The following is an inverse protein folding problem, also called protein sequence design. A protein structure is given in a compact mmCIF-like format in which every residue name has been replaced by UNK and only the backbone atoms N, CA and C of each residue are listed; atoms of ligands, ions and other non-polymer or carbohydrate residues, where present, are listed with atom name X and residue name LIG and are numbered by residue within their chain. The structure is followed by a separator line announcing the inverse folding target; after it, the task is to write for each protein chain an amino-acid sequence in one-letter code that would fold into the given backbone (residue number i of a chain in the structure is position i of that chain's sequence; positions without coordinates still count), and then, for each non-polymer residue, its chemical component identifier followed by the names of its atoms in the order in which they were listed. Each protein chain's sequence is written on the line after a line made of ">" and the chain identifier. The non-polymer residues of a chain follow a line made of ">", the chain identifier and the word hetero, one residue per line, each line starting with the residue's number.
data_IF_680746688040
#
_entry.id   IF_680746688040
#
_cell.length_a   1.000
_cell.length_b   1.000
_cell.length_c   1.000
_cell.angle_alpha   90.00
_cell.angle_beta   90.00
_cell.angle_gamma   90.00
#
_symmetry.space_group_name_H-M   'P 1'
#
loop_
_entity.id
_entity.type
_entity.pdbx_description
1 polymer ?
#
# COMPACT_ATOMS: atom_id res chain seq x y z
N UNK A 1 -42.48 -19.95 -19.64
CA UNK A 1 -41.97 -20.62 -19.11
C UNK A 1 -40.52 -20.75 -19.76
N UNK A 2 -39.95 -19.96 -21.01
CA UNK A 2 -39.21 -19.44 -21.73
C UNK A 2 -38.02 -18.56 -21.04
N UNK A 3 -39.17 -17.71 -21.22
CA UNK A 3 -38.71 -16.19 -20.11
C UNK A 3 -38.16 -16.20 -19.03
N UNK A 4 -39.01 -17.11 -18.28
CA UNK A 4 -38.18 -16.93 -17.01
C UNK A 4 -36.96 -18.20 -16.26
N UNK A 5 -36.73 -18.96 -17.03
CA UNK A 5 -35.58 -19.73 -17.02
C UNK A 5 -34.34 -18.83 -18.09
N UNK A 6 -34.68 -17.67 -19.14
CA UNK A 6 -33.68 -16.72 -19.26
C UNK A 6 -32.96 -16.46 -18.24
N UNK A 7 -34.11 -15.40 -17.40
CA UNK A 7 -33.84 -14.69 -16.55
C UNK A 7 -32.95 -15.42 -15.25
N UNK A 8 -32.93 -16.51 -15.35
CA UNK A 8 -32.33 -17.49 -14.02
C UNK A 8 -30.75 -17.30 -14.69
N UNK A 9 -31.07 -17.77 -16.06
CA UNK A 9 -29.66 -18.66 -16.39
C UNK A 9 -28.89 -16.96 -16.78
N UNK A 10 -29.43 -16.00 -16.91
CA UNK A 10 -28.87 -14.66 -17.08
C UNK A 10 -28.44 -14.29 -15.41
N UNK A 11 -28.78 -14.36 -14.51
CA UNK A 11 -28.54 -14.04 -13.24
C UNK A 11 -27.44 -14.78 -12.35
N UNK A 12 -27.68 -16.56 -13.28
CA UNK A 12 -26.34 -16.91 -12.65
C UNK A 12 -25.47 -17.14 -13.31
N UNK A 13 -25.20 -16.47 -15.07
CA UNK A 13 -23.95 -15.80 -15.49
C UNK A 13 -23.50 -14.59 -14.81
N UNK A 14 -23.87 -14.01 -14.12
CA UNK A 14 -23.65 -12.86 -13.60
C UNK A 14 -23.02 -13.41 -12.95
N UNK A 15 -23.52 -13.74 -11.39
CA UNK A 15 -23.11 -14.23 -10.25
C UNK A 15 -22.07 -15.13 -10.42
N UNK A 16 -21.42 -16.01 -11.69
CA UNK A 16 -20.40 -16.81 -11.21
C UNK A 16 -19.34 -16.02 -12.14
N UNK A 17 -20.06 -14.87 -12.86
CA UNK A 17 -18.68 -13.86 -13.68
C UNK A 17 -17.96 -12.94 -12.48
N UNK A 18 -19.10 -12.31 -11.36
CA UNK A 18 -18.52 -12.09 -10.10
C UNK A 18 -17.51 -12.62 -9.67
N UNK A 19 -18.11 -13.80 -9.11
CA UNK A 19 -17.17 -14.90 -8.13
C UNK A 19 -15.87 -14.87 -8.66
N UNK A 20 -15.43 -14.89 -10.43
CA UNK A 20 -14.53 -15.09 -10.87
C UNK A 20 -13.27 -14.03 -10.81
N UNK A 21 -14.20 -12.71 -10.91
CA UNK A 21 -13.54 -11.47 -11.04
C UNK A 21 -13.04 -11.62 -9.56
N UNK A 22 -13.41 -11.62 -8.64
CA UNK A 22 -13.11 -11.95 -6.76
C UNK A 22 -11.83 -12.84 -6.87
N UNK A 23 -12.42 -13.53 -7.15
CA UNK A 23 -10.86 -15.14 -7.14
C UNK A 23 -10.10 -14.49 -7.55
N UNK A 24 -10.24 -14.09 -8.78
CA UNK A 24 -8.34 -13.42 -9.80
C UNK A 24 -7.88 -12.38 -8.41
N UNK A 25 -8.88 -11.31 -7.97
CA UNK A 25 -7.83 -10.68 -7.06
C UNK A 25 -7.29 -11.07 -5.94
N UNK A 26 -8.03 -11.70 -5.58
CA UNK A 26 -7.95 -12.80 -4.31
C UNK A 26 -6.74 -13.97 -4.42
N UNK A 27 -5.85 -13.68 -5.76
CA UNK A 27 -5.33 -15.08 -6.15
C UNK A 27 -3.91 -14.62 -6.12
N UNK A 28 -3.87 -12.94 -6.21
CA UNK A 28 -2.73 -12.26 -6.09
C UNK A 28 -1.83 -12.68 -5.02
N UNK A 29 -1.12 -13.26 -4.97
CA UNK A 29 -0.19 -14.04 -3.95
C UNK A 29 0.95 -13.05 -3.65
N UNK A 30 1.05 -11.82 -4.51
CA UNK A 30 1.99 -10.94 -4.53
C UNK A 30 1.41 -9.68 -3.84
N UNK A 31 -0.07 -9.83 -3.96
CA UNK A 31 -0.45 -8.65 -3.06
C UNK A 31 0.10 -8.42 -1.36
N UNK A 32 0.81 -7.55 -1.39
CA UNK A 32 1.30 -6.93 0.04
C UNK A 32 0.36 -7.43 0.97
N UNK A 33 0.90 -8.13 1.51
CA UNK A 33 0.07 -8.38 2.87
C UNK A 33 -0.05 -7.44 4.23
N UNK A 34 -1.08 -6.85 4.78
CA UNK A 34 -1.13 -6.03 5.29
C UNK A 34 -0.35 -7.03 6.97
N UNK A 35 0.59 -5.92 7.18
CA UNK A 35 1.47 -6.34 8.93
C UNK A 35 0.17 -6.44 9.88
N UNK A 36 0.15 -7.01 10.57
CA UNK A 36 -0.50 -6.63 12.00
C UNK A 36 0.26 -5.98 13.05
N UNK A 37 1.35 -5.84 13.25
CA UNK A 37 1.79 -5.31 14.23
C UNK A 37 3.24 -4.95 13.55
N UNK A 38 4.00 -3.73 14.20
CA UNK A 38 5.24 -3.32 14.01
C UNK A 38 5.96 -4.10 15.71
N UNK A 39 7.14 -4.05 14.56
CA UNK A 39 8.74 -5.00 15.38
C UNK A 39 9.51 -4.16 15.52
N UNK A 40 9.99 -3.51 14.85
CA UNK A 40 11.25 -2.65 14.85
C UNK A 40 11.40 -1.28 14.48
N UNK A 41 10.49 -0.50 14.66
CA UNK A 41 9.72 0.94 14.49
C UNK A 41 11.55 1.73 14.80
N UNK A 42 12.03 2.35 13.74
CA UNK A 42 13.04 3.44 13.64
C UNK A 42 12.75 4.78 13.44
N UNK A 43 11.46 5.30 12.72
CA UNK A 43 10.51 6.38 12.26
C UNK A 43 9.61 6.39 12.22
N UNK A 44 8.88 7.31 11.93
CA UNK A 44 7.78 7.26 11.52
C UNK A 44 7.16 8.83 11.47
N UNK A 45 6.03 9.26 10.34
CA UNK A 45 6.09 10.54 9.85
C UNK A 45 4.36 10.46 10.37
N UNK A 46 3.36 10.82 10.87
CA UNK A 46 2.30 11.48 11.20
C UNK A 46 1.49 11.79 9.70
N UNK A 47 0.44 11.47 9.67
CA UNK A 47 -0.64 12.00 8.43
C UNK A 47 -0.39 13.37 8.59
N UNK A 48 -0.79 14.13 7.13
CA UNK A 48 -0.90 15.57 7.20
C UNK A 48 -2.48 15.81 7.20
N UNK A 49 -3.23 15.08 7.44
CA UNK A 49 -4.99 15.01 7.60
C UNK A 49 -5.71 13.85 8.28
N UNK A 50 -6.17 14.21 8.80
CA UNK A 50 -7.02 12.94 9.73
C UNK A 50 -7.48 11.96 9.01
N UNK A 51 -7.49 11.60 7.87
CA UNK A 51 -7.87 10.61 6.86
C UNK A 51 -6.43 9.95 6.20
N UNK A 52 -5.35 10.40 6.38
CA UNK A 52 -4.56 9.94 5.93
C UNK A 52 -3.37 9.01 6.31
N UNK A 53 -2.58 8.37 5.63
CA UNK A 53 -2.17 7.02 6.40
C UNK A 53 -0.61 7.54 6.99
N UNK A 54 -0.43 6.91 7.90
CA UNK A 54 0.77 6.90 8.66
C UNK A 54 1.72 6.57 7.88
N UNK A 55 3.20 7.10 7.97
CA UNK A 55 4.25 6.20 7.55
C UNK A 55 5.20 6.01 8.76
N UNK A 56 5.58 4.71 8.37
CA UNK A 56 6.53 4.05 9.11
C UNK A 56 7.30 3.04 8.50
N UNK A 57 9.20 3.61 9.21
CA UNK A 57 9.98 2.85 9.10
C UNK A 57 10.23 1.57 9.81
N UNK A 58 9.83 0.66 9.63
CA UNK A 58 9.91 -0.76 10.20
C UNK A 58 10.75 -1.84 9.87
N UNK A 59 12.15 -1.96 10.89
CA UNK A 59 13.09 -3.07 10.15
C UNK A 59 14.15 -2.57 8.54
N UNK A 60 13.97 -1.53 8.54
CA UNK A 60 14.61 -0.99 7.40
C UNK A 60 13.25 -0.80 5.94
N UNK A 61 12.11 -1.26 5.94
CA UNK A 61 11.29 -1.21 5.38
C UNK A 61 10.45 -0.10 5.19
N UNK A 62 9.70 0.42 4.48
CA UNK A 62 9.13 1.78 4.78
C UNK A 62 7.49 0.81 4.40
N UNK A 63 6.57 1.55 5.79
CA UNK A 63 5.16 0.77 5.54
C UNK A 63 4.29 2.02 5.53
N UNK A 64 2.84 1.98 4.93
CA UNK A 64 2.14 2.95 5.42
C UNK A 64 0.78 2.49 5.85
N UNK A 65 -0.14 3.10 6.72
CA UNK A 65 -1.26 2.42 7.07
C UNK A 65 -1.50 3.42 8.50
N UNK A 66 -2.28 2.59 8.98
CA UNK A 66 -2.52 2.18 10.86
C UNK A 66 -2.69 1.17 11.51
N UNK A 67 -3.01 1.48 12.65
CA UNK A 67 -3.25 0.44 13.53
C UNK A 67 -3.71 -0.69 12.91
N UNK A 68 -3.00 -2.33 13.12
CA UNK A 68 -3.54 -3.03 12.64
C UNK A 68 -3.44 -3.31 11.12
N UNK A 69 -3.38 -2.32 10.77
CA UNK A 69 -3.35 -2.54 9.07
C UNK A 69 -2.10 -1.83 8.40
N UNK A 70 -0.73 -2.26 8.35
CA UNK A 70 0.00 -1.51 8.02
C UNK A 70 0.58 -2.10 6.28
N UNK A 71 0.53 -1.82 5.09
CA UNK A 71 0.75 -1.73 3.96
C UNK A 71 2.21 -1.74 3.50
N UNK A 72 3.02 -2.50 3.16
CA UNK A 72 4.25 -1.88 2.61
C UNK A 72 4.16 -0.94 1.29
N UNK A 73 5.23 0.44 1.49
CA UNK A 73 5.39 1.17 0.33
C UNK A 73 6.47 0.70 -0.86
N UNK A 74 6.53 0.48 -1.78
CA UNK A 74 7.22 -0.19 -2.34
C UNK A 74 8.87 1.17 -2.64
N UNK A 75 10.15 0.64 -2.59
CA UNK A 75 11.22 1.73 -2.28
C UNK A 75 12.04 1.14 -3.23
N UNK A 76 13.09 2.50 -3.54
CA UNK A 76 14.19 1.96 -4.53
C UNK A 76 14.80 0.64 -4.26
N UNK A 77 15.16 -0.55 -5.31
CA UNK A 77 15.88 -1.56 -5.01
C UNK A 77 16.85 -1.73 -4.12
N UNK A 78 17.07 -2.10 -2.87
CA UNK A 78 18.13 -2.58 -1.69
C UNK A 78 18.22 -1.17 -0.99
N UNK A 79 17.44 -0.13 -1.15
CA UNK A 79 17.53 0.33 0.08
C UNK A 79 16.80 0.05 1.01
N UNK A 80 17.66 0.40 2.47
CA UNK A 80 16.99 0.34 3.44
C UNK A 80 16.74 1.62 4.13
N UNK A 81 15.88 1.98 4.20
CA UNK A 81 15.09 3.14 4.68
C UNK A 81 15.36 2.97 6.20
N UNK A 82 15.66 4.57 6.61
CA UNK A 82 16.13 4.91 8.42
C UNK A 82 15.81 5.78 8.54
N UNK A 83 15.40 6.69 8.02
CA UNK A 83 14.47 8.17 8.13
C UNK A 83 12.93 8.25 6.94
N UNK A 84 11.88 9.04 7.38
CA UNK A 84 11.22 9.44 6.74
C UNK A 84 9.95 10.48 7.11
N UNK A 85 10.09 11.16 5.98
CA UNK A 85 9.12 12.42 6.31
C UNK A 85 8.41 12.79 5.19
N UNK A 86 7.32 14.00 5.38
CA UNK A 86 5.79 14.11 4.64
C UNK A 86 5.99 15.69 4.81
N UNK A 87 5.94 16.03 3.01
CA UNK A 87 5.39 18.18 3.45
C UNK A 87 4.31 17.83 3.80
N UNK A 88 3.85 18.51 4.90
CA UNK A 88 2.68 19.26 5.72
C UNK A 88 1.87 19.76 4.65
N UNK A 89 1.91 20.37 3.53
CA UNK A 89 1.54 21.11 2.71
C UNK A 89 1.04 20.25 1.37
N UNK A 90 1.74 19.50 1.41
CA UNK A 90 1.66 18.22 0.10
C UNK A 90 1.92 16.85 0.92
N UNK A 91 1.07 16.25 1.15
CA UNK A 91 1.21 14.99 1.51
C UNK A 91 1.65 13.92 0.61
N UNK A 92 1.81 14.14 -1.05
CA UNK A 92 2.20 13.24 -1.84
C UNK A 92 3.72 13.64 -1.72
N UNK A 93 4.02 14.72 -1.08
CA UNK A 93 5.93 14.63 -1.25
C UNK A 93 6.43 13.80 0.37
N UNK A 94 7.33 12.97 -0.37
CA UNK A 94 7.69 11.86 0.48
C UNK A 94 9.27 12.37 0.77
N UNK A 95 9.92 11.98 1.76
CA UNK A 95 11.72 11.96 1.73
C UNK A 95 11.81 10.45 2.66
N UNK A 96 12.62 9.81 2.06
CA UNK A 96 13.46 8.77 2.78
C UNK A 96 14.84 9.11 2.73
N UNK A 97 15.22 9.11 4.02
CA UNK A 97 16.54 8.18 4.35
C UNK A 97 17.46 7.01 4.41
N UNK A 98 18.20 6.70 3.00
CA UNK A 98 18.09 6.03 2.49
C UNK A 98 19.94 5.59 3.50
N UNK A 99 19.75 4.20 4.72
CA UNK A 99 21.11 4.09 5.79
C UNK A 99 22.50 3.50 4.66
N UNK A 100 21.41 2.33 4.18
CA UNK A 100 23.12 2.00 3.00
C UNK A 100 23.50 2.29 2.11
N UNK A 101 23.41 3.97 1.74
CA UNK A 101 23.66 4.80 0.39
C UNK A 101 24.47 5.90 1.26
N UNK A 102 24.00 6.64 2.07
CA UNK A 102 24.12 8.00 2.51
C UNK A 102 23.31 8.55 1.94
N UNK A 103 22.11 8.66 1.29
CA UNK A 103 21.62 9.21 0.48
C UNK A 103 19.93 9.42 0.69
N UNK A 104 18.86 10.86 0.37
CA UNK A 104 17.87 10.41 0.52
C UNK A 104 17.26 10.58 -1.15
N UNK A 105 15.92 10.22 -0.87
CA UNK A 105 15.11 9.67 -1.97
C UNK A 105 14.14 10.45 -1.68
N UNK A 106 12.88 11.04 -3.02
CA UNK A 106 12.15 11.80 -3.00
C UNK A 106 10.89 11.23 -3.69
N UNK A 107 9.80 11.40 -3.42
CA UNK A 107 8.71 10.75 -3.98
C UNK A 107 7.90 12.04 -4.09
N UNK A 108 7.14 12.31 -5.31
CA UNK A 108 6.11 13.37 -5.24
C UNK A 108 4.17 12.82 -5.60
N UNK A 109 4.35 11.85 -5.61
CA UNK A 109 3.01 11.02 -5.76
C UNK A 109 2.94 9.67 -4.80
N UNK A 110 3.12 10.39 -3.61
CA UNK A 110 2.61 9.28 -2.29
C UNK A 110 3.49 7.63 -2.20
N UNK A 111 4.89 7.81 -2.55
CA UNK A 111 5.69 6.77 -2.45
C UNK A 111 5.67 5.63 -3.63
N UNK A 112 5.04 6.35 -5.04
CA UNK A 112 4.71 5.56 -6.22
C UNK A 112 6.00 5.39 -7.02
N UNK A 113 6.32 6.50 -6.56
CA UNK A 113 7.64 6.58 -7.69
C UNK A 113 8.78 7.14 -6.91
N UNK A 114 9.99 7.40 -6.78
CA UNK A 114 10.98 7.79 -6.38
C UNK A 114 12.10 8.11 -7.56
N UNK A 115 12.87 9.62 -6.60
CA UNK A 115 14.08 10.28 -7.16
C UNK A 115 14.81 10.46 -6.41
N UNK A 116 15.96 10.19 -6.70
CA UNK A 116 17.49 10.28 -6.21
C UNK A 116 17.62 11.95 -5.97
#
# INVERSE_FOLDING_TARGET
>A
MKTRKIVILSILFILIGSIFAGTISALDRNAPAAKPALENVRAYAAPATSDGATLVVDGGNLLAGSVNNWAPVETPSGVIVNAVTTDAADPNLIYIGAANELAIYRSADGGTNWMR
#
